data_IF_650973345175
#
_entry.id   IF_650973345175
#
_cell.length_a   1.000
_cell.length_b   1.000
_cell.length_c   1.000
_cell.angle_alpha   90.00
_cell.angle_beta   90.00
_cell.angle_gamma   90.00
#
_symmetry.space_group_name_H-M   'P 1'
#
loop_
_entity.id
_entity.type
_entity.pdbx_description
1 polymer ?
#
# COMPACT_ATOMS: atom_id res chain seq x y z
N UNK A 1 7.38 14.89 6.54
CA UNK A 1 7.05 15.58 5.34
C UNK A 1 7.35 16.62 4.94
N UNK A 2 8.22 16.99 3.59
CA UNK A 2 8.50 18.45 2.97
C UNK A 2 6.82 18.80 2.89
N UNK A 3 7.08 20.53 2.96
CA UNK A 3 6.02 21.15 2.26
C UNK A 3 5.85 22.35 0.93
N UNK A 4 6.20 23.63 1.69
CA UNK A 4 6.59 24.64 0.36
C UNK A 4 7.99 25.33 1.26
N UNK A 5 8.87 25.05 0.22
CA UNK A 5 10.17 25.76 0.55
C UNK A 5 9.35 27.52 0.53
N UNK A 6 8.81 27.91 0.03
CA UNK A 6 8.38 29.68 0.26
C UNK A 6 8.10 30.02 0.81
N UNK A 7 7.48 28.85 2.24
CA UNK A 7 6.60 29.00 3.16
C UNK A 7 7.77 29.37 4.64
N UNK A 8 7.96 30.20 4.77
CA UNK A 8 8.44 30.66 6.06
C UNK A 8 7.79 30.33 7.34
N UNK A 9 7.15 31.12 7.28
CA UNK A 9 5.76 31.30 8.72
C UNK A 9 4.56 30.68 8.46
N UNK A 10 4.33 30.48 9.70
CA UNK A 10 3.02 29.90 9.28
C UNK A 10 1.42 31.06 9.01
N UNK A 11 2.21 31.89 9.10
CA UNK A 11 1.13 33.02 8.33
C UNK A 11 1.21 33.73 7.12
N UNK A 12 2.21 32.67 6.54
CA UNK A 12 2.34 33.41 5.49
C UNK A 12 1.53 32.21 4.39
N UNK A 13 0.46 32.97 3.42
CA UNK A 13 0.25 32.03 1.99
C UNK A 13 0.96 31.11 1.45
N UNK A 14 0.63 29.79 1.62
CA UNK A 14 1.08 28.75 1.00
C UNK A 14 0.37 28.01 -0.35
N UNK A 15 1.48 27.34 -1.21
CA UNK A 15 0.69 26.82 -2.29
C UNK A 15 0.79 25.23 -2.28
N UNK A 16 -0.63 25.13 -2.44
CA UNK A 16 -0.93 23.46 -2.61
C UNK A 16 -0.89 22.94 -3.64
N UNK A 17 -0.51 23.07 -4.81
CA UNK A 17 -0.31 22.66 -5.85
C UNK A 17 1.86 22.58 -5.77
N UNK A 18 1.53 20.87 -6.46
CA UNK A 18 3.06 20.16 -6.15
C UNK A 18 3.04 20.24 -4.59
N UNK A 19 2.49 20.22 -3.78
CA UNK A 19 2.67 19.80 -1.96
C UNK A 19 2.48 18.36 -1.73
N UNK A 20 3.05 17.96 -1.62
CA UNK A 20 3.29 16.31 -1.02
C UNK A 20 2.09 16.46 0.03
N UNK A 21 1.83 17.02 0.48
CA UNK A 21 0.77 16.68 2.11
C UNK A 21 -0.35 17.23 1.88
N UNK A 22 -0.67 18.00 0.67
CA UNK A 22 -2.18 17.80 -0.13
C UNK A 22 -2.22 16.61 -0.78
N UNK A 23 -1.31 16.35 -1.53
CA UNK A 23 -1.44 15.36 -2.85
C UNK A 23 -1.62 13.99 -1.46
N UNK A 24 -0.93 13.53 -0.44
CA UNK A 24 -1.26 12.83 0.68
C UNK A 24 -2.83 12.96 1.46
N UNK A 25 -3.30 13.95 1.91
CA UNK A 25 -4.56 14.00 1.94
C UNK A 25 -5.61 13.76 0.89
N UNK A 26 -5.55 13.96 -0.39
CA UNK A 26 -6.62 13.95 -1.23
C UNK A 26 -6.67 12.14 -1.58
N UNK A 27 -5.78 11.67 -1.63
CA UNK A 27 -5.39 10.43 -1.97
C UNK A 27 -5.94 9.35 -0.43
N UNK A 28 -5.58 10.21 0.56
CA UNK A 28 -5.94 9.17 2.00
C UNK A 28 -7.11 9.39 2.63
N UNK A 29 -7.35 10.64 3.03
CA UNK A 29 -8.40 11.64 3.73
C UNK A 29 -9.66 11.12 2.90
N UNK A 30 -10.30 10.74 3.97
CA UNK A 30 -12.00 9.86 3.25
C UNK A 30 -12.73 11.67 3.27
N UNK A 31 -12.65 12.48 4.47
CA UNK A 31 -13.38 13.47 4.72
C UNK A 31 -12.79 14.59 3.42
N UNK A 32 -13.50 14.97 2.45
CA UNK A 32 -13.34 15.77 1.11
C UNK A 32 -13.22 17.13 1.50
N UNK A 33 -14.24 17.40 2.57
CA UNK A 33 -14.70 18.54 3.30
C UNK A 33 -13.66 19.75 3.60
N UNK A 34 -12.85 18.46 4.74
CA UNK A 34 -11.86 19.08 5.68
C UNK A 34 -10.76 19.38 4.76
N UNK A 35 -10.17 18.60 3.78
CA UNK A 35 -9.23 18.84 2.81
C UNK A 35 -9.41 19.78 2.27
N UNK A 36 -10.64 20.27 1.80
CA UNK A 36 -11.13 21.49 0.58
C UNK A 36 -10.96 22.73 1.90
N UNK A 37 -11.11 22.60 2.97
CA UNK A 37 -10.50 23.94 4.16
C UNK A 37 -9.56 23.71 4.30
N UNK A 38 -8.98 22.97 4.45
CA UNK A 38 -7.14 22.75 4.83
C UNK A 38 -7.33 23.96 3.86
N UNK A 39 -6.99 23.04 2.26
CA UNK A 39 -6.32 23.88 1.07
C UNK A 39 -7.25 25.47 0.78
N UNK A 40 -8.21 26.03 1.42
CA UNK A 40 -8.70 27.13 1.55
C UNK A 40 -7.99 28.26 2.66
N UNK A 41 -7.54 27.57 4.03
CA UNK A 41 -6.75 28.40 4.30
C UNK A 41 -5.30 28.12 4.39
N UNK A 42 -4.82 27.07 3.93
CA UNK A 42 -3.64 26.98 3.88
C UNK A 42 -3.02 28.22 2.56
N UNK A 43 -3.71 28.43 1.85
CA UNK A 43 -3.38 29.52 0.41
C UNK A 43 -3.74 30.71 1.24
N UNK A 44 -4.62 30.79 2.21
CA UNK A 44 -5.16 32.07 2.94
C UNK A 44 -3.95 32.74 3.98
N UNK A 45 -2.88 31.52 4.29
CA UNK A 45 -2.03 31.93 5.51
C UNK A 45 -2.75 31.52 6.87
N UNK A 46 -3.73 31.08 7.02
CA UNK A 46 -4.79 30.74 8.33
C UNK A 46 -4.26 29.39 9.12
N UNK A 47 -3.50 28.85 8.18
CA UNK A 47 -3.51 27.12 9.30
C UNK A 47 -1.75 27.05 9.06
N UNK A 48 -1.62 26.44 10.22
CA UNK A 48 0.18 26.18 10.15
C UNK A 48 0.36 24.65 9.48
N UNK A 49 1.71 24.59 9.11
CA UNK A 49 1.64 22.91 8.65
C UNK A 49 1.48 22.11 9.68
N UNK A 50 1.64 22.42 11.17
CA UNK A 50 1.80 21.22 12.18
C UNK A 50 0.10 20.98 11.98
N UNK A 51 -0.89 21.74 11.73
CA UNK A 51 -2.00 20.99 11.91
C UNK A 51 -2.60 20.44 11.13
N UNK A 52 -1.95 20.92 9.48
CA UNK A 52 -2.07 20.11 8.43
C UNK A 52 -1.59 18.92 8.65
N UNK A 53 -0.25 18.25 9.18
CA UNK A 53 0.43 17.34 9.29
C UNK A 53 0.11 16.35 10.53
N UNK A 54 -0.52 17.19 11.50
CA UNK A 54 -2.02 16.48 12.52
C UNK A 54 -2.72 15.76 11.90
N UNK A 55 -3.78 16.46 11.03
CA UNK A 55 -4.75 16.03 10.68
C UNK A 55 -4.29 15.16 9.37
N UNK A 56 -3.35 14.66 8.73
CA UNK A 56 -2.67 13.73 7.54
C UNK A 56 -2.65 12.96 8.73
N UNK A 57 -1.48 13.18 9.63
CA UNK A 57 -1.41 11.77 10.56
C UNK A 57 -2.68 11.24 10.80
N UNK A 58 -3.74 11.85 11.47
CA UNK A 58 -4.97 11.05 11.91
C UNK A 58 -5.78 10.18 10.65
N UNK A 59 -5.83 11.12 9.70
CA UNK A 59 -6.59 10.31 8.97
C UNK A 59 -5.61 9.27 8.23
N UNK A 60 -4.50 8.99 8.14
CA UNK A 60 -3.29 7.64 7.75
C UNK A 60 -3.50 6.78 9.02
N UNK A 61 -3.28 7.08 10.17
CA UNK A 61 -4.11 6.38 11.03
C UNK A 61 -5.66 5.97 11.35
N UNK A 62 -6.11 6.33 10.98
CA UNK A 62 -7.57 6.03 10.68
C UNK A 62 -8.18 4.65 9.39
N UNK A 63 -7.17 5.64 8.25
CA UNK A 63 -7.28 4.72 6.91
C UNK A 63 -6.53 3.32 7.02
N UNK A 64 -5.39 3.38 7.55
CA UNK A 64 -4.02 2.35 8.08
C UNK A 64 -4.98 1.19 8.89
N UNK A 65 -5.89 1.21 10.06
CA UNK A 65 -6.55 0.83 11.60
C UNK A 65 -6.43 -0.65 11.16
N UNK A 66 -7.00 -1.37 10.04
CA UNK A 66 -7.49 -2.65 9.94
C UNK A 66 -6.33 -3.19 9.60
N UNK A 67 -5.07 -2.60 8.57
CA UNK A 67 -3.84 -3.51 8.27
C UNK A 67 -3.16 -3.54 8.99
N UNK A 68 -3.11 -2.31 10.14
CA UNK A 68 -2.27 -2.62 11.23
C UNK A 68 -2.43 -3.25 12.16
N UNK A 69 -3.62 -3.51 12.55
CA UNK A 69 -4.45 -4.49 13.69
C UNK A 69 -4.15 -5.88 12.86
N UNK A 70 -4.30 -6.26 11.95
CA UNK A 70 -4.03 -7.47 10.73
C UNK A 70 -2.44 -7.96 10.86
N UNK A 71 -1.71 -6.73 10.75
CA UNK A 71 -0.33 -7.21 10.91
C UNK A 71 0.13 -7.12 12.35
N UNK A 72 -0.27 -6.98 13.65
CA UNK A 72 -0.43 -7.01 14.84
C UNK A 72 -0.34 -8.91 15.11
N UNK A 73 -1.55 -8.89 14.69
CA UNK A 73 -2.10 -10.38 14.66
C UNK A 73 -1.60 -11.58 14.28
N UNK A 74 -1.06 -11.35 12.89
CA UNK A 74 0.09 -12.31 12.16
C UNK A 74 1.54 -11.92 12.57
N UNK A 75 2.31 -10.55 13.51
CA UNK A 75 3.48 -10.58 13.75
C UNK A 75 3.33 -11.63 15.89
N UNK A 76 2.60 -11.69 15.78
CA UNK A 76 2.32 -11.99 17.48
C UNK A 76 1.81 -13.54 17.13
N UNK A 77 1.81 -14.31 15.62
CA UNK A 77 1.59 -15.67 15.42
C UNK A 77 2.57 -15.84 13.86
N UNK A 78 3.63 -16.48 14.51
CA UNK A 78 4.34 -16.48 13.30
C UNK A 78 4.16 -17.92 12.33
N UNK A 79 3.58 -18.47 13.38
CA UNK A 79 2.71 -19.90 12.70
C UNK A 79 1.69 -19.95 12.02
N UNK A 80 0.86 -18.84 11.98
CA UNK A 80 -0.06 -18.48 10.81
C UNK A 80 0.45 -18.15 9.57
N UNK A 81 1.86 -17.49 9.64
CA UNK A 81 2.32 -16.86 8.67
C UNK A 81 3.11 -17.67 7.75
N UNK A 82 3.27 -19.12 8.41
CA UNK A 82 4.26 -19.93 7.64
C UNK A 82 2.64 -20.87 6.63
N UNK A 83 1.81 -21.50 7.50
CA UNK A 83 0.64 -21.82 7.18
C UNK A 83 -0.08 -21.27 5.75
N UNK A 84 -0.06 -19.79 5.95
CA UNK A 84 -0.42 -19.16 4.62
C UNK A 84 0.44 -19.02 3.60
N UNK A 85 1.58 -19.14 3.82
CA UNK A 85 2.55 -19.54 2.99
C UNK A 85 2.83 -20.62 1.98
N UNK A 86 2.57 -21.55 3.00
CA UNK A 86 2.50 -23.09 2.59
C UNK A 86 1.38 -23.61 1.80
N UNK A 87 0.13 -23.18 2.54
CA UNK A 87 -1.26 -23.11 1.37
C UNK A 87 -1.26 -21.98 0.13
N UNK A 88 -0.46 -21.65 0.02
CA UNK A 88 -0.10 -20.76 -1.60
C UNK A 88 0.96 -21.19 -2.09
N UNK A 89 2.19 -21.96 -1.87
CA UNK A 89 2.99 -23.14 -2.18
C UNK A 89 2.04 -24.30 -2.75
N UNK A 90 1.56 -25.11 -1.85
CA UNK A 90 0.77 -26.02 -2.32
C UNK A 90 -0.37 -25.45 -4.07
N UNK A 91 -0.95 -24.67 -3.76
CA UNK A 91 -1.48 -24.12 -4.89
C UNK A 91 -0.79 -24.02 -6.05
N UNK A 92 0.15 -23.18 -6.24
CA UNK A 92 1.54 -22.65 -7.19
C UNK A 92 1.40 -24.27 -7.25
N UNK A 93 2.26 -24.77 -6.90
CA UNK A 93 2.10 -26.35 -7.08
C UNK A 93 1.48 -27.37 -7.75
N UNK A 94 0.48 -26.96 -7.16
CA UNK A 94 -0.55 -27.76 -8.80
C UNK A 94 -0.67 -27.27 -9.60
N UNK A 95 -0.76 -25.54 -10.15
CA UNK A 95 -0.69 -25.71 -11.37
C UNK A 95 1.04 -25.62 -12.04
N UNK A 96 1.49 -25.54 -11.37
CA UNK A 96 3.17 -25.73 -12.11
C UNK A 96 3.25 -27.00 -12.68
N UNK A 97 2.96 -28.15 -11.66
CA UNK A 97 2.99 -29.42 -11.93
C UNK A 97 2.01 -29.38 -13.24
N UNK A 98 0.89 -29.66 -13.44
CA UNK A 98 -0.17 -29.60 -14.43
C UNK A 98 0.71 -28.58 -15.94
N UNK A 99 1.06 -27.82 -15.88
CA UNK A 99 2.05 -26.99 -16.82
C UNK A 99 3.67 -27.42 -16.68
N UNK A 100 4.22 -27.95 -16.60
CA UNK A 100 5.45 -28.92 -16.31
C UNK A 100 4.54 -30.27 -16.57
N UNK A 101 4.07 -30.91 -16.84
CA UNK A 101 3.39 -31.78 -17.80
C UNK A 101 3.48 -31.48 -19.66
N UNK A 102 2.39 -30.41 -19.53
CA UNK A 102 2.11 -30.09 -21.20
C UNK A 102 3.56 -29.68 -21.76
N UNK A 103 4.64 -28.66 -20.98
CA UNK A 103 5.84 -28.78 -21.29
C UNK A 103 6.76 -29.94 -21.78
N UNK A 104 6.77 -30.76 -20.78
CA UNK A 104 7.60 -31.99 -21.33
C UNK A 104 6.81 -32.82 -22.15
N UNK A 105 5.82 -33.05 -22.61
CA UNK A 105 5.04 -33.59 -23.49
C UNK A 105 5.43 -32.99 -25.18
N UNK A 106 5.28 -31.27 -24.81
CA UNK A 106 5.56 -30.80 -25.91
C UNK A 106 6.86 -30.68 -26.57
N UNK A 107 7.94 -30.12 -25.66
CA UNK A 107 9.76 -30.64 -25.91
C UNK A 107 9.91 -32.05 -26.24
N UNK A 108 9.01 -33.03 -26.04
CA UNK A 108 9.31 -34.15 -26.43
C UNK A 108 10.06 -35.32 -25.18
N UNK A 109 10.62 -34.39 -23.99
CA UNK A 109 10.81 -35.50 -23.05
C UNK A 109 10.02 -36.48 -22.33
N UNK A 110 8.54 -36.52 -22.60
CA UNK A 110 7.68 -37.44 -22.98
C UNK A 110 7.20 -37.66 -23.49
N UNK A 111 7.68 -39.14 -23.95
CA UNK A 111 7.35 -39.89 -25.18
C UNK A 111 6.79 -41.45 -25.17
N UNK A 112 6.56 -41.81 -26.45
CA UNK A 112 6.11 -43.45 -26.27
C UNK A 112 6.94 -44.48 -25.96
N UNK A 113 8.44 -43.98 -26.00
CA UNK A 113 9.28 -44.55 -25.67
C UNK A 113 10.36 -44.49 -24.05
N UNK A 114 9.72 -43.06 -23.55
CA UNK A 114 10.01 -42.39 -22.21
C UNK A 114 9.86 -43.88 -21.18
N UNK A 115 11.11 -44.33 -20.71
CA UNK A 115 11.10 -45.21 -19.38
C UNK A 115 10.45 -44.36 -18.22
N UNK A 116 10.27 -43.33 -17.95
CA UNK A 116 10.14 -42.29 -16.50
C UNK A 116 8.70 -41.70 -17.16
N UNK A 117 7.90 -41.88 -16.20
CA UNK A 117 6.07 -41.12 -16.60
C UNK A 117 6.68 -40.04 -15.44
N UNK A 118 6.75 -38.67 -15.84
CA UNK A 118 7.34 -37.38 -15.06
C UNK A 118 5.99 -36.76 -14.77
#
# INVERSE_FOLDING_TARGET
CFTDPKRIRPTDPGQVEGNPIFIYHDLINENKEEVEDLKKRYKAGKVGDVEVKEKLLKALLKRFSRERARYQKLQANPKEIVEILKDGAKKAREQAEKKMIEVREKIGITNKYSFFKY
#
